data_IF_334987093963
#
_entry.id   IF_334987093963
#
_cell.length_a   1.000
_cell.length_b   1.000
_cell.length_c   1.000
_cell.angle_alpha   90.00
_cell.angle_beta   90.00
_cell.angle_gamma   90.00
#
_symmetry.space_group_name_H-M   'P 1'
#
loop_
_entity.id
_entity.type
_entity.pdbx_description
1 polymer ?
#
# COMPACT_ATOMS: atom_id res chain seq x y z
N UNK A 1 32.00 -80.11 13.20
CA UNK A 1 31.46 -80.88 12.38
C UNK A 1 30.09 -79.60 12.52
N UNK A 2 29.30 -80.12 11.47
CA UNK A 2 27.42 -79.72 11.44
C UNK A 2 27.37 -78.55 12.58
N UNK A 3 26.58 -77.40 12.58
CA UNK A 3 24.97 -77.43 12.18
C UNK A 3 24.54 -77.60 13.56
N UNK A 4 22.89 -77.05 13.46
CA UNK A 4 22.48 -75.73 12.86
C UNK A 4 21.07 -75.46 13.98
N UNK A 5 20.12 -74.26 13.83
CA UNK A 5 19.04 -74.22 14.06
C UNK A 5 18.71 -74.60 15.58
N UNK A 6 17.02 -74.44 16.29
CA UNK A 6 16.52 -72.77 16.16
C UNK A 6 15.71 -73.38 17.28
N UNK A 7 14.14 -72.15 17.00
CA UNK A 7 13.38 -71.25 16.98
C UNK A 7 12.37 -70.31 17.63
N UNK A 8 12.29 -69.46 17.19
CA UNK A 8 10.63 -68.54 17.54
C UNK A 8 10.09 -68.77 19.02
N UNK A 9 10.55 -67.71 19.44
CA UNK A 9 8.76 -66.62 19.93
C UNK A 9 9.66 -65.35 20.70
N UNK A 10 9.28 -64.42 20.84
CA UNK A 10 7.85 -63.53 19.55
C UNK A 10 8.12 -62.04 19.61
N UNK A 11 8.33 -61.48 18.49
CA UNK A 11 6.85 -61.23 17.75
C UNK A 11 5.83 -60.35 18.33
N UNK A 12 6.21 -59.16 18.09
CA UNK A 12 5.39 -57.80 18.06
C UNK A 12 6.13 -56.82 18.55
N UNK A 13 6.73 -56.08 16.94
CA UNK A 13 6.89 -54.29 17.03
C UNK A 13 7.41 -53.73 15.98
N UNK A 14 8.13 -54.68 14.86
CA UNK A 14 8.72 -54.32 13.94
C UNK A 14 8.11 -54.08 12.35
N UNK A 15 7.29 -52.81 12.57
CA UNK A 15 6.89 -51.85 10.78
C UNK A 15 6.54 -51.08 11.43
N UNK A 16 7.50 -50.00 12.47
CA UNK A 16 7.50 -48.81 12.67
C UNK A 16 8.79 -47.79 12.49
N UNK A 17 9.98 -48.94 12.49
CA UNK A 17 11.54 -48.01 12.38
C UNK A 17 11.92 -48.13 10.49
N UNK A 18 11.02 -48.89 9.93
CA UNK A 18 11.54 -48.54 8.04
C UNK A 18 10.98 -47.03 7.87
N UNK A 19 9.98 -46.47 8.46
CA UNK A 19 9.82 -45.19 7.37
C UNK A 19 10.98 -43.83 7.58
N UNK A 20 11.55 -44.03 8.86
CA UNK A 20 12.58 -43.04 9.27
C UNK A 20 14.10 -43.14 8.60
N UNK A 21 14.28 -43.72 7.82
CA UNK A 21 15.63 -43.66 7.58
C UNK A 21 15.55 -43.60 5.84
N UNK A 22 14.41 -43.34 4.87
CA UNK A 22 14.21 -42.86 3.56
C UNK A 22 14.35 -41.28 3.21
N UNK A 23 14.36 -40.56 4.28
CA UNK A 23 13.95 -38.93 4.32
C UNK A 23 15.70 -38.52 4.25
N UNK A 24 16.63 -39.02 4.33
CA UNK A 24 18.24 -38.22 4.82
C UNK A 24 19.24 -38.86 3.51
N UNK A 25 18.40 -39.21 1.98
CA UNK A 25 19.19 -39.37 0.74
C UNK A 25 18.97 -37.83 -0.41
N UNK A 26 18.49 -36.82 0.18
CA UNK A 26 18.43 -35.69 -1.13
C UNK A 26 19.29 -34.62 -0.77
N UNK A 27 20.51 -34.55 -0.69
CA UNK A 27 21.57 -33.67 -0.28
C UNK A 27 21.52 -32.19 -1.01
N UNK A 28 20.94 -31.20 0.05
CA UNK A 28 21.16 -30.06 -0.34
C UNK A 28 22.57 -29.22 -0.37
N UNK A 29 23.35 -29.07 -1.42
CA UNK A 29 24.47 -29.12 -1.35
C UNK A 29 24.93 -27.50 -1.44
N UNK A 30 25.04 -27.42 -0.24
CA UNK A 30 26.19 -26.22 0.15
C UNK A 30 26.66 -25.94 -0.72
N UNK A 31 26.85 -24.42 -0.96
CA UNK A 31 27.58 -23.83 -1.13
C UNK A 31 28.61 -23.31 0.15
N UNK A 32 29.90 -22.30 -0.27
CA UNK A 32 30.77 -22.52 0.98
C UNK A 32 30.37 -21.30 2.09
N UNK A 33 29.09 -20.94 2.18
CA UNK A 33 28.57 -20.19 3.52
C UNK A 33 27.28 -20.28 3.40
N UNK A 34 27.42 -21.22 4.62
CA UNK A 34 26.40 -22.08 5.27
C UNK A 34 25.03 -21.21 5.92
N UNK A 35 24.12 -20.91 5.53
CA UNK A 35 22.81 -20.37 5.72
C UNK A 35 21.89 -20.35 4.90
N UNK A 36 20.64 -20.84 5.07
CA UNK A 36 19.01 -20.95 4.33
C UNK A 36 19.03 -19.44 4.48
N UNK A 37 19.03 -19.25 3.01
CA UNK A 37 18.84 -17.36 2.85
C UNK A 37 16.95 -17.89 2.85
N UNK A 38 16.33 -17.08 3.37
CA UNK A 38 15.13 -16.93 3.17
C UNK A 38 15.00 -15.88 1.72
N UNK A 39 14.52 -17.12 1.08
CA UNK A 39 13.63 -15.89 -0.31
C UNK A 39 12.22 -15.54 0.79
N UNK A 40 11.70 -14.10 -0.10
CA UNK A 40 10.51 -13.50 0.67
C UNK A 40 10.11 -12.99 -0.59
N UNK A 41 8.38 -12.86 -0.34
CA UNK A 41 7.20 -13.07 -2.47
C UNK A 41 6.50 -12.18 -1.82
N UNK A 42 6.79 -10.88 -2.32
CA UNK A 42 5.53 -9.80 -1.87
C UNK A 42 4.69 -9.68 -2.94
N UNK A 43 3.38 -9.13 -3.42
CA UNK A 43 2.55 -9.17 -4.17
C UNK A 43 2.58 -7.34 -4.16
N UNK A 44 2.58 -6.97 -5.53
CA UNK A 44 2.50 -5.45 -6.27
C UNK A 44 1.51 -4.66 -6.50
N UNK A 45 0.64 -5.68 -6.76
CA UNK A 45 -0.44 -5.63 -7.98
C UNK A 45 -0.99 -6.12 -8.41
N UNK A 46 -2.72 -6.32 -8.91
CA UNK A 46 -3.37 -7.56 -9.32
C UNK A 46 -4.63 -6.77 -10.07
N UNK A 47 -4.71 -7.53 -10.90
CA UNK A 47 -6.08 -7.15 -12.08
C UNK A 47 -7.28 -7.82 -12.02
N UNK A 48 -8.23 -7.19 -12.64
CA UNK A 48 -9.68 -8.22 -12.06
C UNK A 48 -9.65 -9.77 -12.53
N UNK A 49 -8.80 -9.54 -13.80
CA UNK A 49 -8.66 -11.24 -14.22
C UNK A 49 -8.37 -12.21 -12.77
N UNK A 50 -7.66 -11.52 -11.95
CA UNK A 50 -7.06 -12.01 -11.17
C UNK A 50 -5.76 -12.97 -10.89
N UNK A 51 -5.12 -12.11 -12.23
CA UNK A 51 -4.12 -11.75 -12.22
C UNK A 51 -3.15 -11.36 -11.41
N UNK A 52 -1.47 -11.72 -11.08
CA UNK A 52 -0.54 -10.82 -9.92
C UNK A 52 0.61 -10.77 -10.04
N UNK A 53 0.75 -9.51 -9.79
CA UNK A 53 2.44 -9.24 -10.18
C UNK A 53 2.78 -9.35 -8.76
N UNK A 54 4.06 -9.80 -8.69
CA UNK A 54 4.46 -10.24 -7.27
C UNK A 54 6.32 -9.94 -7.95
N UNK A 55 7.08 -9.81 -6.26
CA UNK A 55 8.87 -9.73 -6.14
C UNK A 55 9.06 -10.77 -5.46
N UNK A 56 9.85 -11.66 -6.41
CA UNK A 56 10.49 -12.34 -5.09
C UNK A 56 11.93 -11.61 -4.67
N UNK A 57 12.42 -11.24 -2.99
CA UNK A 57 13.87 -10.87 -2.58
C UNK A 57 14.33 -12.01 -2.49
N UNK A 58 15.69 -12.11 -2.61
CA UNK A 58 16.41 -12.83 -2.49
C UNK A 58 16.72 -12.63 -0.55
N UNK A 59 17.80 -13.63 -0.08
CA UNK A 59 18.63 -13.33 1.20
C UNK A 59 19.36 -12.19 1.04
N UNK A 60 19.95 -11.68 0.07
CA UNK A 60 20.85 -11.22 -0.01
C UNK A 60 20.46 -9.48 -0.91
N UNK A 61 19.02 -9.46 -0.52
CA UNK A 61 18.47 -8.59 -0.70
C UNK A 61 17.53 -8.29 -2.27
N UNK A 62 18.30 -9.13 -3.61
CA UNK A 62 18.15 -8.91 -4.80
C UNK A 62 17.14 -9.43 -5.21
N UNK A 63 16.23 -8.30 -6.22
CA UNK A 63 14.96 -8.13 -6.73
C UNK A 63 14.39 -9.40 -7.78
N UNK A 64 13.71 -10.26 -7.81
CA UNK A 64 13.18 -10.89 -9.25
C UNK A 64 11.60 -10.66 -9.77
N UNK A 65 10.75 -9.87 -10.32
CA UNK A 65 9.53 -9.67 -10.81
C UNK A 65 9.15 -11.28 -11.37
N UNK A 66 8.06 -11.67 -11.20
CA UNK A 66 7.33 -12.45 -11.77
C UNK A 66 5.33 -12.22 -12.06
N UNK A 67 4.83 -12.62 -12.57
CA UNK A 67 3.55 -12.90 -13.05
C UNK A 67 2.84 -13.93 -12.81
N UNK A 68 1.68 -14.26 -11.78
CA UNK A 68 0.87 -15.24 -11.70
C UNK A 68 -0.40 -15.21 -12.26
N UNK A 69 -0.46 -15.97 -13.18
CA UNK A 69 -1.53 -16.19 -14.37
C UNK A 69 -2.31 -17.10 -14.33
N UNK A 70 -3.53 -17.63 -14.19
CA UNK A 70 -4.22 -18.87 -14.23
C UNK A 70 -3.37 -19.83 -13.73
N UNK A 71 -2.81 -19.60 -12.48
CA UNK A 71 -2.19 -20.64 -11.13
C UNK A 71 -0.83 -20.51 -11.93
N UNK A 72 -0.27 -20.08 -12.84
CA UNK A 72 0.96 -20.51 -13.58
C UNK A 72 1.93 -19.72 -13.21
N UNK A 73 3.29 -19.36 -13.30
CA UNK A 73 4.10 -18.42 -12.93
C UNK A 73 5.07 -18.43 -13.89
N UNK A 74 4.60 -16.97 -14.52
CA UNK A 74 5.52 -16.10 -15.54
C UNK A 74 6.75 -15.39 -14.77
N UNK A 75 8.01 -15.87 -15.44
CA UNK A 75 8.76 -15.10 -14.76
C UNK A 75 9.33 -13.95 -15.89
N UNK A 76 9.15 -12.53 -15.00
CA UNK A 76 9.49 -10.85 -16.41
C UNK A 76 11.05 -11.31 -16.40
N UNK A 77 12.09 -11.57 -16.17
CA UNK A 77 13.41 -11.53 -16.68
C UNK A 77 14.17 -10.17 -16.42
N UNK A 78 15.22 -10.13 -17.19
CA UNK A 78 16.08 -8.86 -17.32
C UNK A 78 16.44 -8.69 -18.42
N UNK A 79 17.13 -7.55 -18.81
CA UNK A 79 17.73 -7.46 -20.02
C UNK A 79 19.31 -7.77 -19.50
N UNK A 80 19.47 -9.03 -19.19
CA UNK A 80 20.96 -9.37 -18.72
C UNK A 80 21.69 -8.86 -17.29
N UNK A 81 21.14 -7.99 -16.74
CA UNK A 81 21.39 -7.92 -15.88
C UNK A 81 20.86 -8.59 -14.30
N UNK A 82 20.52 -8.17 -13.01
CA UNK A 82 20.67 -8.99 -11.48
C UNK A 82 19.27 -8.90 -11.25
N UNK A 83 19.13 -7.84 -11.60
CA UNK A 83 17.21 -7.68 -10.36
C UNK A 83 16.36 -7.39 -12.07
N UNK A 84 15.10 -6.99 -11.48
CA UNK A 84 13.72 -6.77 -11.86
C UNK A 84 12.76 -6.47 -11.13
N UNK A 85 11.86 -5.60 -11.17
CA UNK A 85 10.70 -5.28 -10.09
C UNK A 85 9.40 -4.95 -11.26
N UNK A 86 8.36 -5.21 -10.68
CA UNK A 86 7.07 -4.65 -11.35
C UNK A 86 6.26 -3.80 -10.48
N UNK A 87 5.57 -2.53 -11.26
CA UNK A 87 4.93 -1.47 -10.51
C UNK A 87 3.13 -1.48 -10.56
N UNK A 88 3.38 -1.87 -11.83
CA UNK A 88 1.55 -2.28 -12.31
C UNK A 88 1.34 -3.14 -13.64
N UNK A 89 -0.33 -3.83 -12.92
CA UNK A 89 -0.60 -4.57 -14.15
C UNK A 89 -2.33 -4.25 -14.93
N UNK A 90 -2.14 -4.29 -16.07
CA UNK A 90 -3.60 -3.40 -16.47
C UNK A 90 -4.68 -5.24 -16.76
N UNK A 91 -6.28 -4.87 -16.61
CA UNK A 91 -7.07 -6.26 -17.13
C UNK A 91 -6.73 -6.74 -18.58
N UNK A 92 -5.69 -6.73 -19.78
CA UNK A 92 -5.60 -7.66 -20.22
C UNK A 92 -4.14 -8.29 -20.09
N UNK A 93 -3.50 -7.93 -18.37
CA UNK A 93 -2.38 -9.04 -18.33
C UNK A 93 -1.13 -8.44 -18.94
N UNK A 94 -0.77 -6.96 -19.14
CA UNK A 94 0.39 -6.48 -19.45
C UNK A 94 0.54 -5.75 -18.34
N UNK A 95 1.99 -5.75 -18.08
CA UNK A 95 2.91 -5.99 -16.41
C UNK A 95 4.00 -4.29 -17.39
N UNK A 96 4.21 -3.74 -16.20
CA UNK A 96 5.40 -2.82 -16.44
C UNK A 96 6.08 -2.27 -15.41
N UNK A 97 7.21 -1.61 -14.99
CA UNK A 97 8.19 -2.09 -13.84
C UNK A 97 9.86 -1.85 -14.49
N UNK A 98 10.17 -1.55 -13.68
CA UNK A 98 12.12 -1.86 -14.08
C UNK A 98 12.73 -3.05 -14.01
N UNK A 99 14.05 -3.41 -15.14
CA UNK A 99 14.63 -4.32 -14.87
C UNK A 99 16.01 -4.05 -15.64
N UNK A 100 16.62 -4.51 -14.89
CA UNK A 100 18.50 -3.81 -15.03
C UNK A 100 18.86 -4.72 -16.17
N UNK A 101 20.08 -4.12 -17.43
CA UNK A 101 20.47 -4.49 -17.69
C UNK A 101 22.14 -4.80 -18.06
N UNK A 102 22.79 -5.26 -18.57
CA UNK A 102 24.14 -6.07 -18.23
C UNK A 102 25.06 -5.26 -18.07
N UNK A 103 25.24 -3.55 -18.05
CA UNK A 103 26.21 -2.48 -17.17
C UNK A 103 25.29 -2.01 -15.76
N UNK A 104 24.52 -2.54 -15.65
CA UNK A 104 23.24 -2.38 -14.16
C UNK A 104 22.59 -1.07 -14.08
N UNK A 105 22.30 -0.49 -15.20
CA UNK A 105 21.34 0.27 -15.79
C UNK A 105 20.20 0.28 -15.30
N UNK A 106 19.16 0.29 -15.30
CA UNK A 106 17.69 0.11 -14.91
C UNK A 106 16.73 0.55 -16.45
N UNK A 107 16.12 -0.40 -17.17
CA UNK A 107 15.01 -0.15 -18.18
C UNK A 107 13.86 -0.33 -17.92
N UNK A 108 12.83 1.00 -18.48
CA UNK A 108 11.46 0.30 -18.26
C UNK A 108 10.56 -0.36 -19.21
N UNK A 109 9.86 -1.61 -18.71
CA UNK A 109 9.56 -2.44 -19.54
C UNK A 109 7.68 -2.40 -20.02
N UNK A 110 7.57 -2.95 -20.66
CA UNK A 110 6.26 -3.77 -20.87
C UNK A 110 6.81 -4.99 -21.20
N UNK A 111 5.44 -6.11 -20.65
CA UNK A 111 5.78 -7.33 -20.35
C UNK A 111 4.40 -8.05 -20.57
N UNK A 112 4.47 -9.02 -21.38
CA UNK A 112 3.11 -9.78 -21.62
C UNK A 112 3.45 -11.26 -22.04
N UNK A 113 2.45 -12.41 -21.73
CA UNK A 113 2.64 -13.66 -21.95
C UNK A 113 2.79 -13.98 -23.17
N UNK A 114 2.42 -13.30 -24.11
CA UNK A 114 2.87 -13.74 -25.58
C UNK A 114 3.72 -13.18 -26.77
N UNK A 115 4.45 -12.02 -26.04
CA UNK A 115 5.48 -11.52 -26.69
C UNK A 115 6.89 -11.44 -26.07
N UNK A 116 6.99 -11.56 -24.37
CA UNK A 116 8.09 -11.63 -23.39
C UNK A 116 8.01 -10.45 -22.55
N UNK A 117 9.46 -10.04 -22.86
CA UNK A 117 9.93 -8.87 -22.01
C UNK A 117 10.29 -8.11 -23.34
N UNK A 118 9.41 -6.46 -23.25
CA UNK A 118 9.66 -5.33 -24.02
C UNK A 118 10.26 -4.74 -23.53
N UNK A 119 12.14 -3.62 -23.65
CA UNK A 119 12.19 -2.64 -23.08
C UNK A 119 11.93 -1.21 -23.61
N UNK A 120 11.48 -0.26 -22.98
CA UNK A 120 11.26 1.00 -23.34
C UNK A 120 12.91 1.68 -23.31
N UNK A 121 12.71 3.00 -23.98
CA UNK A 121 13.77 3.83 -24.25
C UNK A 121 13.95 4.47 -23.02
N UNK A 122 14.59 5.59 -22.74
CA UNK A 122 15.35 6.68 -21.90
C UNK A 122 15.06 7.83 -22.81
N UNK A 123 15.49 9.03 -21.95
CA UNK A 123 15.35 10.08 -22.69
C UNK A 123 16.54 11.27 -22.84
N UNK A 124 17.34 9.75 -23.41
CA UNK A 124 18.94 10.61 -23.87
C UNK A 124 19.83 10.14 -22.55
N UNK A 125 19.39 10.09 -21.20
CA UNK A 125 19.87 9.44 -20.09
C UNK A 125 20.05 7.49 -19.74
N UNK A 126 20.60 7.36 -18.59
CA UNK A 126 21.10 6.37 -18.23
C UNK A 126 19.97 4.66 -18.36
N UNK A 127 18.93 5.65 -17.64
CA UNK A 127 17.95 4.67 -17.39
C UNK A 127 16.71 5.29 -17.25
N UNK A 128 15.38 4.26 -16.93
CA UNK A 128 14.14 4.76 -17.29
C UNK A 128 13.33 3.72 -16.62
N UNK A 129 12.13 4.01 -15.53
CA UNK A 129 11.38 3.36 -15.33
C UNK A 129 9.95 3.74 -15.09
N UNK A 130 8.88 2.41 -15.69
CA UNK A 130 7.61 2.67 -15.44
C UNK A 130 6.93 2.33 -14.27
N UNK A 131 5.92 3.10 -14.04
CA UNK A 131 5.16 3.45 -12.76
C UNK A 131 3.41 2.63 -12.91
N UNK A 132 3.49 3.44 -14.10
CA UNK A 132 1.90 3.01 -14.24
C UNK A 132 1.39 2.81 -15.73
N UNK A 133 0.26 1.64 -15.95
CA UNK A 133 -0.07 1.32 -17.23
C UNK A 133 -1.79 1.49 -17.23
N UNK A 134 -2.39 1.66 -18.78
CA UNK A 134 -3.76 2.03 -19.02
C UNK A 134 -4.38 0.92 -19.51
N UNK A 135 -5.65 0.46 -19.66
CA UNK A 135 -6.14 -0.58 -20.47
C UNK A 135 -5.41 -0.98 -21.87
N UNK A 136 -5.07 0.20 -22.57
CA UNK A 136 -4.52 0.46 -23.97
C UNK A 136 -3.31 -0.49 -23.94
N UNK A 137 -2.64 -0.05 -22.73
CA UNK A 137 -1.12 -1.04 -22.55
C UNK A 137 -0.20 0.59 -22.55
N UNK A 138 -0.30 1.42 -22.65
CA UNK A 138 0.62 2.72 -22.46
C UNK A 138 1.01 2.76 -21.29
N UNK A 139 2.34 3.86 -21.58
CA UNK A 139 2.93 3.55 -19.86
C UNK A 139 3.62 4.88 -19.80
N UNK A 140 3.23 4.83 -18.25
CA UNK A 140 3.60 5.99 -17.76
C UNK A 140 4.85 5.67 -16.86
N UNK A 141 5.35 6.92 -16.91
CA UNK A 141 6.63 6.88 -15.57
C UNK A 141 8.21 8.01 -15.81
N UNK A 142 9.02 7.48 -15.47
CA UNK A 142 10.39 8.94 -14.96
C UNK A 142 11.49 7.91 -15.86
N UNK A 143 11.85 8.61 -16.78
CA UNK A 143 13.44 8.82 -17.52
C UNK A 143 14.36 10.04 -17.35
N UNK A 144 16.15 9.02 -17.47
CA UNK A 144 16.79 10.07 -17.48
C UNK A 144 17.19 10.73 -18.74
N UNK A 145 17.10 12.15 -17.94
CA UNK A 145 17.74 13.56 -19.51
C UNK A 145 18.73 13.33 -19.98
N UNK A 146 19.40 13.36 -20.75
CA UNK A 146 20.82 13.46 -21.40
C UNK A 146 22.01 14.53 -20.42
N UNK A 147 21.19 15.28 -19.52
CA UNK A 147 21.90 16.66 -18.60
C UNK A 147 21.45 15.66 -17.30
N UNK A 148 21.57 14.97 -17.06
CA UNK A 148 21.62 14.04 -15.58
C UNK A 148 20.48 14.14 -14.66
N UNK A 149 19.18 15.15 -15.41
CA UNK A 149 18.08 15.38 -14.45
C UNK A 149 17.21 14.18 -14.95
N UNK A 150 16.01 13.83 -14.57
CA UNK A 150 14.84 12.87 -14.67
C UNK A 150 13.98 13.37 -14.96
N UNK A 151 12.97 13.25 -16.03
CA UNK A 151 11.64 13.63 -16.63
C UNK A 151 10.27 12.54 -15.99
N UNK A 152 9.02 13.25 -16.04
CA UNK A 152 7.89 12.20 -16.21
C UNK A 152 7.90 12.01 -17.52
N UNK A 153 7.66 10.22 -18.17
CA UNK A 153 7.25 10.16 -19.99
C UNK A 153 5.82 9.47 -20.08
N UNK A 154 5.73 9.54 -21.35
CA UNK A 154 4.48 8.71 -21.83
C UNK A 154 5.12 7.95 -22.68
N UNK A 155 5.28 6.71 -22.78
CA UNK A 155 5.21 5.52 -24.24
C UNK A 155 3.68 5.35 -23.86
N UNK A 156 3.68 5.29 -25.71
CA UNK A 156 2.13 4.66 -26.24
C UNK A 156 2.57 3.50 -27.16
N UNK A 157 3.96 2.58 -27.43
CA UNK A 157 4.25 1.78 -28.18
C UNK A 157 4.94 2.08 -28.91
N UNK A 158 4.62 3.41 -29.39
CA UNK A 158 5.59 3.70 -30.81
C UNK A 158 6.69 4.75 -30.62
N UNK A 159 6.87 5.43 -29.28
CA UNK A 159 8.20 6.64 -28.84
C UNK A 159 7.85 6.74 -27.35
N UNK A 160 8.59 6.77 -26.39
CA UNK A 160 8.21 7.44 -25.44
C UNK A 160 8.70 9.23 -25.06
N UNK A 161 7.44 9.99 -25.33
CA UNK A 161 7.13 11.22 -24.81
C UNK A 161 7.52 12.16 -23.46
N UNK A 162 8.50 12.61 -23.57
CA UNK A 162 8.57 13.42 -22.24
C UNK A 162 8.33 14.46 -21.81
N UNK A 163 7.18 14.87 -20.89
CA UNK A 163 6.41 15.72 -20.39
C UNK A 163 7.14 16.82 -19.88
N UNK A 164 7.92 17.02 -19.91
CA UNK A 164 8.92 18.07 -18.76
C UNK A 164 8.62 18.80 -17.30
N UNK A 165 8.92 19.59 -17.48
CA UNK A 165 8.96 20.19 -15.72
C UNK A 165 8.38 21.93 -15.45
N UNK A 166 7.81 22.11 -14.88
CA UNK A 166 7.60 23.96 -14.45
C UNK A 166 9.19 24.55 -14.59
N UNK A 167 9.82 24.31 -15.46
CA UNK A 167 11.29 24.68 -14.89
C UNK A 167 12.05 24.66 -14.18
N UNK A 168 12.06 23.82 -13.48
CA UNK A 168 12.83 22.67 -12.56
C UNK A 168 13.59 21.71 -13.27
N UNK A 169 14.23 20.95 -12.53
CA UNK A 169 15.25 19.70 -13.27
C UNK A 169 14.25 18.63 -12.86
N UNK A 170 13.21 18.10 -12.45
CA UNK A 170 13.04 16.84 -12.64
C UNK A 170 11.27 16.55 -12.40
N UNK A 171 10.89 15.39 -13.13
CA UNK A 171 9.49 15.39 -12.91
C UNK A 171 9.32 13.74 -13.00
N UNK A 172 8.31 13.07 -12.09
CA UNK A 172 7.92 11.75 -12.18
C UNK A 172 6.27 11.59 -12.48
N UNK A 173 6.06 10.37 -13.28
CA UNK A 173 4.61 10.10 -13.48
C UNK A 173 4.18 8.95 -12.13
N UNK A 174 3.22 9.34 -11.54
CA UNK A 174 2.77 7.96 -10.90
C UNK A 174 1.34 7.37 -11.29
N UNK A 175 0.47 8.34 -12.23
CA UNK A 175 -0.90 7.36 -12.43
C UNK A 175 -0.87 7.46 -13.68
N UNK A 176 -1.70 6.80 -14.47
CA UNK A 176 -2.35 7.31 -15.76
C UNK A 176 -3.91 6.59 -16.31
N UNK A 177 -4.65 7.24 -16.73
CA UNK A 177 -6.12 6.93 -17.26
C UNK A 177 -6.04 6.21 -18.50
N UNK A 178 -7.50 5.93 -18.76
CA UNK A 178 -7.84 5.23 -20.01
C UNK A 178 -8.00 6.14 -21.48
N UNK A 179 -7.51 8.03 -20.88
CA UNK A 179 -7.47 8.77 -22.15
C UNK A 179 -6.02 9.39 -21.79
N UNK A 180 -5.37 8.76 -21.63
CA UNK A 180 -3.56 9.03 -21.44
C UNK A 180 -3.71 10.46 -20.60
N UNK A 181 -4.12 10.79 -19.64
CA UNK A 181 -4.28 11.93 -18.76
C UNK A 181 -2.89 11.15 -17.87
N UNK A 182 -1.74 11.73 -17.66
CA UNK A 182 -0.82 11.43 -17.01
C UNK A 182 -1.04 12.24 -15.42
N UNK A 183 -0.37 11.46 -14.24
CA UNK A 183 -0.39 12.75 -13.12
C UNK A 183 0.88 12.38 -12.21
N UNK A 184 1.47 13.40 -11.57
CA UNK A 184 2.49 12.79 -11.02
C UNK A 184 2.75 14.49 -10.16
N UNK A 185 3.85 14.35 -10.30
CA UNK A 185 4.80 15.92 -9.43
C UNK A 185 6.00 16.09 -10.69
N UNK A 186 6.15 17.75 -10.85
CA UNK A 186 7.53 17.80 -11.24
C UNK A 186 7.92 19.44 -10.38
N UNK A 187 9.11 19.41 -10.65
CA UNK A 187 9.98 20.50 -9.70
C UNK A 187 9.58 22.15 -10.91
N UNK A 188 9.46 23.37 -9.89
CA UNK A 188 9.47 24.27 -10.17
C UNK A 188 10.64 25.12 -10.63
N UNK A 189 11.22 26.06 -11.26
CA UNK A 189 12.54 26.26 -11.13
C UNK A 189 12.62 27.45 -9.94
N UNK A 190 12.30 27.55 -8.81
CA UNK A 190 12.44 27.97 -7.32
C UNK A 190 12.84 26.42 -6.57
N UNK A 191 12.93 25.36 -7.14
CA UNK A 191 13.08 23.72 -6.18
C UNK A 191 11.91 23.44 -5.71
N UNK A 192 10.46 23.98 -5.72
CA UNK A 192 9.23 23.62 -4.85
C UNK A 192 8.80 22.94 -6.18
N UNK A 193 8.39 21.06 -5.57
CA UNK A 193 7.70 19.90 -5.96
C UNK A 193 5.98 20.60 -6.53
N UNK A 194 5.61 20.23 -7.36
CA UNK A 194 4.14 20.38 -7.72
C UNK A 194 3.71 19.29 -8.26
N UNK A 195 2.24 19.30 -7.83
CA UNK A 195 1.10 18.21 -8.61
C UNK A 195 1.14 18.44 -10.07
N UNK A 196 1.31 17.86 -10.80
CA UNK A 196 0.55 18.09 -12.78
C UNK A 196 -0.11 16.82 -12.35
N UNK A 197 -1.07 17.32 -13.87
CA UNK A 197 -1.98 16.32 -14.82
C UNK A 197 -1.24 16.71 -16.88
N UNK A 198 -0.91 15.67 -16.93
CA UNK A 198 -0.76 15.51 -18.37
C UNK A 198 -1.85 15.49 -19.01
N UNK A 199 -2.56 16.52 -20.32
CA UNK A 199 -2.90 16.05 -20.81
C UNK A 199 -2.85 15.76 -22.36
N UNK A 200 -3.14 15.21 -23.57
CA UNK A 200 -2.61 14.77 -24.91
C UNK A 200 -3.30 15.96 -25.31
N UNK A 201 -2.33 16.99 -26.51
CA UNK A 201 -2.81 18.04 -26.85
C UNK A 201 -2.88 19.13 -26.53
N UNK A 202 -2.63 19.34 -25.05
CA UNK A 202 -2.77 20.40 -24.27
C UNK A 202 -1.08 20.53 -23.38
N UNK A 203 -0.25 19.37 -22.94
CA UNK A 203 0.72 19.35 -22.59
C UNK A 203 0.71 19.19 -20.76
N UNK A 204 1.35 19.67 -20.28
CA UNK A 204 1.92 19.57 -18.57
C UNK A 204 1.23 20.79 -18.04
N UNK A 205 0.24 20.48 -17.19
CA UNK A 205 -0.92 21.23 -16.28
C UNK A 205 -0.39 21.18 -14.48
N UNK A 206 0.06 22.77 -14.26
CA UNK A 206 -0.15 22.34 -12.63
C UNK A 206 -1.58 21.94 -12.40
N UNK A 207 -1.61 21.71 -11.43
CA UNK A 207 -2.80 21.60 -10.34
C UNK A 207 -3.25 22.84 -9.73
N UNK A 208 -3.68 23.60 -9.64
CA UNK A 208 -4.06 24.74 -8.81
C UNK A 208 -4.29 24.43 -7.47
N UNK A 209 -4.01 25.15 -6.45
CA UNK A 209 -4.84 25.75 -5.30
C UNK A 209 -4.28 24.22 -4.21
N UNK A 210 -3.34 23.45 -4.35
CA UNK A 210 -2.68 22.54 -4.14
C UNK A 210 -1.59 22.96 -2.48
N UNK A 211 -2.41 23.46 -1.68
CA UNK A 211 -1.29 24.12 -1.11
C UNK A 211 -0.17 25.03 -0.92
N UNK A 212 1.16 24.67 0.22
CA UNK A 212 2.14 25.31 -0.20
C UNK A 212 3.20 24.77 -1.24
N UNK A 213 4.32 24.54 -0.57
CA UNK A 213 5.38 24.04 -1.43
C UNK A 213 5.61 22.63 -2.21
N UNK A 214 4.93 21.93 -1.52
CA UNK A 214 4.93 20.95 -2.60
C UNK A 214 3.32 19.69 -2.31
N UNK A 215 3.31 19.48 -3.33
CA UNK A 215 1.88 18.66 -3.78
C UNK A 215 2.49 17.48 -4.77
N UNK A 216 1.79 16.60 -4.89
CA UNK A 216 2.12 14.98 -5.91
C UNK A 216 0.53 14.65 -5.86
N UNK A 217 0.13 14.47 -7.03
CA UNK A 217 -0.88 13.56 -7.82
C UNK A 217 0.05 12.18 -7.59
N UNK A 218 -1.23 11.48 -7.14
CA UNK A 218 -0.87 9.68 -7.22
C UNK A 218 -1.86 9.03 -8.19
N UNK A 219 -2.65 9.67 -8.19
CA UNK A 219 -3.67 8.77 -9.43
C UNK A 219 -4.56 9.41 -9.63
N UNK A 220 -5.54 9.18 -11.20
CA UNK A 220 -6.41 9.73 -11.86
C UNK A 220 -7.01 8.98 -12.43
N UNK A 221 -8.94 8.98 -12.00
CA UNK A 221 -9.69 8.06 -12.83
C UNK A 221 -9.93 8.12 -14.24
N UNK A 222 -11.11 8.00 -15.00
CA UNK A 222 -11.41 7.97 -16.26
C UNK A 222 -12.52 9.06 -16.70
N UNK A 223 -12.86 9.60 -15.30
CA UNK A 223 -13.40 11.26 -15.41
C UNK A 223 -12.47 12.33 -15.04
N UNK A 224 -11.27 12.13 -15.17
CA UNK A 224 -10.28 13.09 -14.82
C UNK A 224 -9.92 13.48 -13.84
N UNK A 225 -10.48 12.68 -12.57
CA UNK A 225 -10.49 13.83 -11.41
C UNK A 225 -9.39 12.74 -10.65
N UNK A 226 -8.62 13.39 -10.26
CA UNK A 226 -7.21 13.56 -9.52
C UNK A 226 -7.21 13.56 -8.20
N UNK A 227 -6.28 12.91 -7.65
CA UNK A 227 -6.14 12.72 -6.34
C UNK A 227 -4.59 12.30 -5.66
N UNK A 228 -4.32 12.62 -4.60
CA UNK A 228 -3.31 12.58 -3.92
C UNK A 228 -2.49 13.77 -2.31
N UNK A 229 -1.76 13.90 -2.32
CA UNK A 229 -1.12 14.85 -1.01
C UNK A 229 -0.53 16.60 -1.39
N UNK A 230 -0.83 17.25 -0.64
CA UNK A 230 -0.63 18.81 -0.36
C UNK A 230 -0.25 18.92 0.70
N UNK A 231 1.12 19.82 0.97
CA UNK A 231 1.56 20.28 2.00
C UNK A 231 1.12 21.52 2.42
N UNK A 232 0.25 21.80 3.48
CA UNK A 232 -0.01 22.90 4.49
C UNK A 232 0.61 23.71 4.90
N UNK A 233 0.36 25.32 4.85
CA UNK A 233 1.21 26.12 5.75
C UNK A 233 1.80 25.78 7.40
N UNK A 234 1.15 24.99 7.81
CA UNK A 234 1.92 24.30 9.24
C UNK A 234 2.76 23.20 9.06
N UNK A 235 3.14 22.83 7.44
CA UNK A 235 3.91 21.89 7.64
C UNK A 235 3.32 20.24 7.35
N UNK A 236 2.03 20.24 7.92
CA UNK A 236 1.50 19.12 7.85
C UNK A 236 1.10 18.60 6.24
N UNK A 237 0.82 17.41 6.04
CA UNK A 237 0.66 17.20 4.73
C UNK A 237 -0.88 16.30 4.92
N UNK A 238 -2.14 17.18 3.44
CA UNK A 238 -3.56 16.25 3.58
C UNK A 238 -3.82 15.73 1.93
N UNK A 239 -4.11 14.89 2.15
CA UNK A 239 -4.88 14.38 1.35
C UNK A 239 -6.01 15.38 0.26
N UNK A 240 -5.57 15.48 -0.91
CA UNK A 240 -6.58 16.23 -1.78
C UNK A 240 -7.16 15.26 -3.41
N UNK A 241 -8.44 16.46 -3.39
CA UNK A 241 -8.66 15.71 -4.44
C UNK A 241 -9.19 16.82 -5.69
N UNK A 242 -8.98 17.16 -6.97
CA UNK A 242 -9.39 18.05 -7.86
C UNK A 242 -10.17 17.36 -9.24
N UNK A 243 -11.35 18.14 -8.97
CA UNK A 243 -12.54 17.44 -10.02
C UNK A 243 -12.32 18.31 -11.34
N UNK A 244 -10.87 18.87 -11.94
CA UNK A 244 -10.59 19.54 -13.31
C UNK A 244 -11.17 21.29 -12.98
N UNK A 245 -11.69 21.38 -11.97
CA UNK A 245 -11.97 22.90 -12.03
C UNK A 245 -11.83 23.36 -10.63
N UNK A 246 -11.28 22.62 -9.79
CA UNK A 246 -11.57 23.18 -8.00
C UNK A 246 -10.54 22.53 -7.17
N UNK A 247 -9.41 22.60 -6.86
CA UNK A 247 -8.84 21.42 -5.68
C UNK A 247 -9.65 21.55 -4.38
N UNK A 248 -9.76 20.23 -3.64
CA UNK A 248 -10.92 19.65 -2.61
C UNK A 248 -10.00 19.41 -1.55
N UNK A 249 -9.47 19.86 -0.38
CA UNK A 249 -8.75 19.51 1.08
C UNK A 249 -9.46 18.34 1.78
N UNK A 250 -9.64 17.43 1.82
CA UNK A 250 -9.87 16.18 2.37
C UNK A 250 -9.50 16.05 3.82
N UNK A 251 -8.21 16.43 4.25
CA UNK A 251 -8.17 17.03 5.02
C UNK A 251 -7.40 15.76 6.25
N UNK A 252 -7.22 16.32 7.57
CA UNK A 252 -6.66 15.05 8.14
C UNK A 252 -8.35 14.79 9.49
N UNK A 253 -8.63 13.64 9.84
CA UNK A 253 -9.86 13.97 10.33
C UNK A 253 -9.73 13.59 11.50
N UNK A 254 -8.71 13.68 12.41
CA UNK A 254 -7.76 13.40 13.62
C UNK A 254 -7.28 14.88 14.33
N UNK A 255 -6.75 15.95 13.15
CA UNK A 255 -5.74 17.23 13.53
C UNK A 255 -4.44 16.93 14.19
N UNK A 256 -4.25 15.47 14.09
CA UNK A 256 -3.02 15.11 14.82
C UNK A 256 -2.18 13.85 13.62
N UNK A 257 -1.75 14.54 12.75
CA UNK A 257 -1.40 13.41 11.54
C UNK A 257 -0.97 13.98 10.18
N UNK A 258 -1.08 13.14 9.42
CA UNK A 258 -1.06 13.29 7.81
C UNK A 258 -1.55 12.61 7.01
N UNK A 259 -2.80 12.97 6.05
CA UNK A 259 -3.30 12.00 5.09
C UNK A 259 -2.76 12.10 3.65
N UNK A 260 -3.08 10.72 3.19
CA UNK A 260 -2.37 10.85 1.80
C UNK A 260 -3.37 9.76 0.78
N UNK A 261 -3.75 10.66 0.19
CA UNK A 261 -4.84 9.75 -0.90
C UNK A 261 -3.78 8.75 -1.76
N UNK A 262 -3.90 7.47 -2.10
CA UNK A 262 -3.17 6.84 -3.18
C UNK A 262 -3.95 6.13 -4.02
N UNK A 263 -5.45 5.78 -4.38
CA UNK A 263 -5.98 5.73 -5.28
C UNK A 263 -7.30 6.27 -5.25
N UNK A 264 -7.98 6.63 -6.57
CA UNK A 264 -9.66 6.50 -6.64
C UNK A 264 -10.06 5.47 -7.59
N UNK A 265 -11.39 5.53 -7.59
CA UNK A 265 -11.94 4.31 -8.89
C UNK A 265 -12.72 5.37 -9.66
N UNK A 266 -13.52 4.32 -10.62
CA UNK A 266 -13.98 5.57 -11.36
C UNK A 266 -15.32 6.07 -10.66
N UNK A 267 -16.33 5.53 -10.04
CA UNK A 267 -17.13 6.15 -8.58
C UNK A 267 -16.67 7.36 -8.46
N UNK A 268 -15.60 7.38 -8.24
CA UNK A 268 -15.19 8.50 -7.16
C UNK A 268 -14.87 8.26 -5.75
N UNK A 269 -14.99 7.34 -5.12
CA UNK A 269 -14.82 6.81 -4.05
C UNK A 269 -13.10 6.57 -3.69
N UNK A 270 -12.04 7.52 -2.78
CA UNK A 270 -10.72 7.71 -2.69
C UNK A 270 -10.53 6.87 -1.60
N UNK A 271 -9.30 6.16 -1.80
CA UNK A 271 -8.47 5.40 -0.51
C UNK A 271 -7.22 5.84 -0.32
N UNK A 272 -6.93 6.01 0.75
CA UNK A 272 -5.45 6.28 1.22
C UNK A 272 -4.92 6.22 2.60
N UNK A 273 -4.35 6.76 3.12
CA UNK A 273 -3.24 6.58 4.44
C UNK A 273 -3.29 7.43 5.63
N UNK A 274 -3.57 7.39 6.84
CA UNK A 274 -2.93 8.35 7.68
C UNK A 274 -2.41 8.35 8.62
N UNK A 275 -0.83 8.83 8.49
CA UNK A 275 0.15 8.49 9.96
C UNK A 275 -0.23 9.49 10.87
N UNK A 276 -0.95 9.22 11.96
CA UNK A 276 -0.87 9.33 13.50
C UNK A 276 0.35 9.76 14.00
N UNK A 277 0.36 10.93 14.82
CA UNK A 277 1.39 10.99 15.67
C UNK A 277 1.40 10.53 17.16
N UNK A 278 2.60 9.73 17.53
CA UNK A 278 2.74 8.69 18.51
C UNK A 278 2.64 7.10 18.12
N UNK A 279 1.82 6.62 16.88
CA UNK A 279 1.44 5.92 16.36
C UNK A 279 2.12 5.15 15.48
N UNK A 280 2.82 3.79 15.22
CA UNK A 280 3.75 3.43 14.67
C UNK A 280 3.37 2.90 13.47
N UNK A 281 1.71 2.29 13.48
CA UNK A 281 1.30 1.92 12.17
C UNK A 281 0.11 2.95 11.67
N UNK A 282 0.12 3.29 10.28
CA UNK A 282 -0.68 3.85 10.00
C UNK A 282 -2.16 3.93 9.84
N UNK A 283 -3.05 4.25 9.95
CA UNK A 283 -4.41 3.68 9.27
C UNK A 283 -5.20 3.98 7.92
N UNK A 284 -5.96 3.66 7.62
CA UNK A 284 -6.92 3.17 6.13
C UNK A 284 -7.65 4.32 6.28
N UNK A 285 -7.94 5.56 5.19
CA UNK A 285 -8.81 6.31 5.11
C UNK A 285 -9.82 5.38 3.86
N UNK A 286 -11.21 5.65 3.55
CA UNK A 286 -11.92 5.63 2.40
C UNK A 286 -12.53 7.15 2.39
N UNK A 287 -13.02 8.10 1.50
CA UNK A 287 -13.31 8.77 0.97
C UNK A 287 -14.68 8.59 0.29
N UNK A 288 -15.74 8.94 0.19
CA UNK A 288 -16.84 7.81 -0.55
C UNK A 288 -18.04 9.16 -0.36
N UNK A 289 -18.77 9.73 -0.99
CA UNK A 289 -19.99 10.34 -1.16
C UNK A 289 -19.93 11.66 -0.52
N UNK A 290 -18.67 12.37 -0.11
CA UNK A 290 -18.39 13.35 0.41
C UNK A 290 -18.04 13.31 1.46
N UNK A 291 -17.95 12.04 2.46
CA UNK A 291 -17.35 11.89 4.26
C UNK A 291 -15.93 10.78 4.04
N UNK A 292 -15.24 11.43 4.89
CA UNK A 292 -13.75 10.42 5.16
C UNK A 292 -14.22 9.35 6.05
N UNK A 293 -13.76 8.35 5.84
CA UNK A 293 -13.87 7.47 6.89
C UNK A 293 -12.55 6.84 7.47
N UNK A 294 -11.89 7.19 8.22
CA UNK A 294 -10.69 6.45 8.82
C UNK A 294 -10.95 5.02 9.54
N UNK A 295 -10.37 4.08 9.34
CA UNK A 295 -10.37 2.57 10.05
C UNK A 295 -9.11 2.21 10.45
N UNK A 296 -9.11 1.55 11.75
CA UNK A 296 -7.91 0.55 11.69
C UNK A 296 -7.21 -0.15 10.21
N UNK A 297 -6.20 -1.02 10.67
CA UNK A 297 -5.91 -1.84 9.57
C UNK A 297 -6.79 -2.88 9.34
N UNK A 298 -7.80 -2.85 9.19
CA UNK A 298 -8.56 -4.28 8.71
C UNK A 298 -7.94 -5.67 9.43
N UNK A 299 -7.32 -5.22 10.34
CA UNK A 299 -6.13 -6.59 10.92
C UNK A 299 -5.30 -7.30 9.61
N UNK A 300 -5.06 -6.44 8.52
CA UNK A 300 -4.84 -7.26 7.16
C UNK A 300 -4.04 -6.71 6.31
N UNK A 301 -4.06 -5.25 6.37
CA UNK A 301 -3.37 -4.48 5.36
C UNK A 301 -2.87 -2.97 6.09
N UNK A 302 -1.13 -3.00 6.26
CA UNK A 302 -0.29 -1.95 6.64
C UNK A 302 -0.75 -0.85 5.61
N UNK A 303 -0.77 -0.91 4.21
CA UNK A 303 -1.04 0.32 3.28
C UNK A 303 -2.51 0.54 2.05
N UNK A 304 -2.73 0.99 1.94
CA UNK A 304 -4.12 1.10 0.79
C UNK A 304 -2.98 1.13 -0.11
N UNK A 305 -3.14 0.62 -1.16
CA UNK A 305 -2.89 1.16 -2.46
C UNK A 305 -3.51 1.25 -3.97
N UNK A 306 -4.61 0.52 -3.67
CA UNK A 306 -5.16 0.57 -5.07
C UNK A 306 -7.11 0.40 -4.16
N UNK A 307 -7.56 1.16 -5.53
CA UNK A 307 -9.12 0.48 -5.05
C UNK A 307 -10.33 0.28 -6.46
N UNK A 308 -10.91 -0.88 -6.11
CA UNK A 308 -11.84 -1.20 -7.96
C UNK A 308 -12.94 -0.46 -8.00
N UNK A 309 -13.58 -0.34 -8.99
CA UNK A 309 -15.06 0.50 -9.32
C UNK A 309 -16.31 -0.50 -8.57
N UNK A 310 -16.04 -2.00 -8.48
CA UNK A 310 -16.65 -2.73 -7.15
C UNK A 310 -16.57 -2.40 -5.71
N UNK A 311 -15.81 -1.16 -5.74
CA UNK A 311 -15.11 -0.78 -4.30
C UNK A 311 -14.41 -1.77 -3.26
N UNK A 312 -13.19 -2.58 -3.81
CA UNK A 312 -12.57 -3.39 -3.13
C UNK A 312 -11.05 -2.33 -3.15
N UNK A 313 -10.94 -2.70 -1.91
CA UNK A 313 -9.48 -1.71 -1.33
C UNK A 313 -8.23 -2.98 -1.37
N UNK A 314 -7.27 -2.59 -2.47
CA UNK A 314 -5.97 -3.84 -2.20
C UNK A 314 -4.89 -3.11 -1.49
N UNK A 315 -4.58 -3.68 -0.60
CA UNK A 315 -2.77 -3.07 0.21
C UNK A 315 -2.09 -4.35 0.23
N UNK A 316 -0.93 -3.50 0.57
CA UNK A 316 0.36 -4.57 0.93
C UNK A 316 -0.35 -4.46 2.68
N UNK A 317 0.43 -5.70 3.56
CA UNK A 317 0.08 -6.14 4.57
C UNK A 317 0.97 -7.05 5.32
N UNK A 318 2.44 -6.80 6.39
CA UNK A 318 3.01 -7.70 7.04
C UNK A 318 2.53 -8.50 7.87
N UNK A 319 1.65 -9.87 7.12
CA UNK A 319 2.32 -11.12 7.96
C UNK A 319 2.89 -11.89 7.15
N UNK A 320 3.85 -13.02 8.27
CA UNK A 320 5.00 -13.30 7.95
C UNK A 320 5.10 -14.19 6.59
N UNK A 321 5.96 -14.11 6.02
CA UNK A 321 6.50 -14.94 4.74
C UNK A 321 5.56 -14.57 3.32
N UNK A 322 4.40 -14.57 3.55
CA UNK A 322 2.87 -15.05 2.26
C UNK A 322 2.36 -13.03 2.43
N UNK A 323 2.28 -12.16 1.75
CA UNK A 323 1.53 -11.19 1.35
C UNK A 323 0.31 -12.13 0.54
N UNK A 324 -0.50 -12.00 0.70
CA UNK A 324 -2.09 -12.71 -0.16
C UNK A 324 -3.15 -11.16 -0.12
N UNK A 325 -3.04 -11.13 -1.23
CA UNK A 325 -4.27 -10.00 -1.84
C UNK A 325 -5.56 -10.00 -0.98
N UNK A 326 -6.01 -9.57 0.02
CA UNK A 326 -7.45 -9.58 0.58
C UNK A 326 -8.45 -8.90 -0.29
N UNK A 327 -9.48 -8.79 0.03
CA UNK A 327 -10.81 -8.42 -0.48
C UNK A 327 -11.63 -8.00 0.16
N UNK A 328 -11.68 -7.03 0.18
CA UNK A 328 -12.73 -6.17 1.32
C UNK A 328 -13.73 -5.13 0.57
N UNK A 329 -15.31 -5.77 0.40
CA UNK A 329 -15.96 -4.51 -0.37
C UNK A 329 -16.62 -3.20 0.62
N UNK A 330 -16.22 -2.06 0.15
CA UNK A 330 -16.71 -1.31 0.98
C UNK A 330 -18.02 -1.31 1.90
N UNK A 331 -19.05 -1.49 1.22
CA UNK A 331 -20.40 -1.86 1.30
C UNK A 331 -20.54 -3.04 2.40
N UNK A 332 -19.64 -3.66 2.93
CA UNK A 332 -20.15 -4.38 3.90
C UNK A 332 -19.01 -4.06 5.12
N UNK A 333 -18.39 -2.64 5.13
CA UNK A 333 -18.11 -2.66 5.93
C UNK A 333 -18.61 -1.98 7.34
N UNK A 334 -19.21 -2.73 7.79
CA UNK A 334 -19.52 -1.68 9.67
C UNK A 334 -18.55 -0.67 10.02
N UNK A 335 -19.18 0.22 10.82
CA UNK A 335 -18.41 1.23 11.08
C UNK A 335 -17.19 0.71 12.28
N UNK A 336 -16.11 1.14 12.40
CA UNK A 336 -15.60 0.88 14.28
C UNK A 336 -16.72 1.06 14.62
N UNK A 337 -16.87 0.14 15.63
CA UNK A 337 -17.95 0.19 16.89
C UNK A 337 -17.42 1.07 18.11
N UNK A 338 -16.66 1.91 18.09
CA UNK A 338 -16.48 2.42 19.37
C UNK A 338 -17.88 3.31 19.83
N UNK A 339 -18.55 3.21 20.48
CA UNK A 339 -19.90 3.76 20.78
C UNK A 339 -19.88 5.15 20.59
N UNK A 340 -21.04 5.12 19.65
CA UNK A 340 -21.87 7.04 19.72
C UNK A 340 -21.61 7.73 20.62
N UNK A 341 -20.87 8.59 20.54
CA UNK A 341 -20.40 9.49 21.61
C UNK A 341 -21.38 9.51 23.22
N UNK A 342 -21.00 8.23 23.69
CA UNK A 342 -22.39 8.06 24.93
C UNK A 342 -22.01 9.49 25.87
N UNK A 343 -23.81 10.36 25.06
CA UNK A 343 -23.49 11.24 25.79
C UNK A 343 -22.56 11.66 26.53
N UNK A 344 -21.38 13.10 26.40
CA UNK A 344 -20.49 13.43 27.35
C UNK A 344 -21.20 13.93 28.24
N UNK A 345 -22.32 14.75 27.48
CA UNK A 345 -23.37 15.33 29.05
C UNK A 345 -24.40 14.35 29.60
N UNK A 346 -24.51 13.34 29.58
CA UNK A 346 -24.86 11.97 30.13
C UNK A 346 -24.54 11.81 30.98
N UNK A 347 -23.22 11.32 30.73
CA UNK A 347 -21.82 10.59 31.63
C UNK A 347 -21.65 11.33 32.07
N UNK A 348 -21.10 13.11 32.15
CA UNK A 348 -20.84 14.29 33.03
C UNK A 348 -22.33 14.04 33.89
N UNK A 349 -23.57 13.93 33.95
CA UNK A 349 -24.85 14.22 34.28
C UNK A 349 -25.04 12.82 35.50
N UNK A 350 -24.39 11.79 35.12
CA UNK A 350 -24.62 10.53 35.60
C UNK A 350 -23.25 10.51 36.62
N UNK A 351 -21.96 10.98 36.67
CA UNK A 351 -20.94 11.63 36.93
C UNK A 351 -21.02 12.42 38.50
N UNK A 352 -21.79 13.54 38.03
CA UNK A 352 -22.65 14.29 38.85
C UNK A 352 -23.38 14.02 39.76
N UNK A 353 -24.54 13.18 39.48
CA UNK A 353 -25.39 12.06 40.21
C UNK A 353 -24.59 10.97 40.98
N UNK A 354 -23.87 10.81 40.45
CA UNK A 354 -23.33 9.53 41.08
C UNK A 354 -22.15 10.43 42.69
N UNK A 355 -21.76 11.38 41.78
CA UNK A 355 -20.86 12.52 43.52
C UNK A 355 -22.32 13.09 44.27
N UNK A 356 -23.08 13.03 43.76
CA UNK A 356 -24.30 13.84 44.56
C UNK A 356 -25.13 12.37 45.89
N UNK A 357 -24.66 11.47 45.11
CA UNK A 357 -25.49 9.98 46.11
C UNK A 357 -24.68 9.39 47.01
N UNK A 358 -22.92 9.84 46.83
CA UNK A 358 -22.07 9.52 47.29
C UNK A 358 -21.59 10.41 48.90
N UNK A 359 -21.97 11.99 48.24
CA UNK A 359 -22.26 12.97 49.29
C UNK A 359 -23.54 12.50 50.19
N UNK A 360 -24.80 12.49 49.75
CA UNK A 360 -26.03 12.06 50.35
C UNK A 360 -25.70 10.58 51.50
N UNK A 361 -25.31 9.68 50.79
CA UNK A 361 -24.57 8.24 51.72
C UNK A 361 -24.11 8.89 52.77
N UNK A 362 -22.76 9.60 52.78
CA UNK A 362 -21.78 10.10 53.68
C UNK A 362 -22.56 11.25 54.64
N UNK A 363 -23.28 12.03 54.11
CA UNK A 363 -24.04 12.84 54.91
C UNK A 363 -25.20 11.64 56.11
N UNK A 364 -25.66 11.18 55.65
CA UNK A 364 -26.47 9.63 56.90
C UNK A 364 -25.80 8.82 57.43
N UNK A 365 -24.56 8.66 56.46
CA UNK A 365 -23.39 7.93 57.64
C UNK A 365 -23.05 8.63 58.76
N UNK A 366 -22.59 10.28 58.72
CA UNK A 366 -22.58 11.10 59.70
C UNK A 366 -23.29 11.30 60.34
N UNK A 367 -24.61 11.46 60.20
CA UNK A 367 -26.10 12.14 61.05
C UNK A 367 -25.89 10.16 61.99
N UNK A 368 -25.88 9.16 61.53
CA UNK A 368 -25.83 7.90 62.12
C UNK A 368 -24.96 7.76 63.00
N UNK A 369 -23.73 8.05 62.77
CA UNK A 369 -22.63 8.05 63.63
C UNK A 369 -22.75 8.71 65.02
N UNK A 370 -23.18 10.43 64.81
CA UNK A 370 -23.19 11.06 65.55
C UNK A 370 -25.33 10.80 66.43
N UNK A 371 -25.85 10.57 66.15
CA UNK A 371 -26.63 9.34 66.88
C UNK A 371 -26.20 8.68 67.51
N UNK A 372 -25.60 7.70 67.55
CA UNK A 372 -24.82 6.18 67.91
C UNK A 372 -24.17 7.17 69.05
N UNK A 373 -23.39 8.14 68.65
CA UNK A 373 -22.39 8.90 69.95
C UNK A 373 -23.42 9.48 71.18
N UNK A 374 -24.71 10.49 70.62
CA UNK A 374 -25.39 10.31 71.55
C UNK A 374 -26.01 9.74 72.10
N UNK A 375 -26.47 8.79 71.99
CA UNK A 375 -26.98 7.14 72.53
C UNK A 375 -26.33 6.85 73.44
N UNK A 376 -24.82 6.94 73.16
CA UNK A 376 -23.91 6.23 74.17
C UNK A 376 -23.93 7.32 75.19
N UNK A 377 -23.75 8.85 74.78
CA UNK A 377 -23.76 10.31 76.02
C UNK A 377 -25.08 9.65 76.95
N UNK A 378 -26.04 9.12 76.58
CA UNK A 378 -27.36 9.03 77.13
C UNK A 378 -27.81 7.50 78.07
N UNK A 379 -26.77 7.18 78.11
CA UNK A 379 -26.44 5.48 78.63
C UNK A 379 -25.64 5.35 79.77
N UNK A 380 -24.36 6.39 79.65
CA UNK A 380 -23.64 6.66 80.99
C UNK A 380 -23.77 7.76 81.65
#
# INVERSE_FOLDING_TARGET
MMRSASLKLSARLAPVLALAAALLAGAAQAGPFGGSMSESIVAKDTNPAGDTILESITGYGARQAFLRSGGQRYDIGTFGGEESTAAAINGAGVVTGSAQAADFTWHAYRFDKRNGLRELDTLGGASSAGTAINEQGHIAGHADTYDGSYHAFIDTGITMLDLGTFGGKNSYALGINDHDVVVGAADRANGFRRAFMYKPGIGMIEIPDVGDRHSVAMAVNDHGVVVGTMQMPDRSWHAFSYDGLRTVDLGVMMNRGNSFATAINNNGDIVGNVRVWGRDAPLVFVYSKGQMQVRDNFGRFDLARRITDDGQIIGAGAMARQMRAARVAHNKVEPLGWPAPVDMLTCAFLAVLATFFLYKIREHLREGIDFSKRLMLSIA
#
